data_IF_636715936771
#
_entry.id   IF_636715936771
#
_cell.length_a   1.000
_cell.length_b   1.000
_cell.length_c   1.000
_cell.angle_alpha   90.00
_cell.angle_beta   90.00
_cell.angle_gamma   90.00
#
_symmetry.space_group_name_H-M   'P 1'
#
loop_
_entity.id
_entity.type
_entity.pdbx_description
1 polymer ?
#
# COMPACT_ATOMS: atom_id res chain seq x y z
N UNK A 1 9.78 -1.63 -6.34
CA UNK A 1 10.08 -1.67 -4.25
C UNK A 1 11.07 -3.13 -4.16
N UNK A 2 11.74 -3.09 -3.21
CA UNK A 2 12.55 -4.24 -2.42
C UNK A 2 12.30 -4.05 -1.35
N UNK A 3 12.15 -5.16 -0.39
CA UNK A 3 11.94 -5.29 0.84
C UNK A 3 13.07 -6.39 0.92
N UNK A 4 13.99 -5.81 2.28
CA UNK A 4 14.79 -6.88 3.31
C UNK A 4 13.97 -7.63 3.59
N UNK A 5 14.22 -9.06 3.81
CA UNK A 5 12.82 -10.31 3.86
C UNK A 5 13.72 -10.36 5.47
N UNK A 6 14.27 -9.59 6.34
CA UNK A 6 14.95 -9.98 7.59
C UNK A 6 13.78 -8.77 8.46
N UNK A 7 13.76 -7.53 7.59
CA UNK A 7 12.79 -6.55 7.97
C UNK A 7 11.37 -7.16 8.86
N UNK A 8 11.07 -8.60 8.11
CA UNK A 8 9.59 -8.76 8.47
C UNK A 8 9.85 -9.22 9.89
N UNK A 9 8.74 -9.42 10.66
CA UNK A 9 6.92 -8.83 10.18
C UNK A 9 7.04 -6.95 10.54
N UNK A 10 8.06 -6.33 11.14
CA UNK A 10 8.22 -4.87 11.60
C UNK A 10 8.26 -4.26 10.14
N UNK A 11 7.93 -4.85 9.45
CA UNK A 11 8.13 -4.22 7.44
C UNK A 11 7.64 -4.99 6.85
N UNK A 12 6.50 -4.31 5.95
CA UNK A 12 5.94 -5.12 4.86
C UNK A 12 5.36 -4.08 3.76
N UNK A 13 5.61 -4.91 2.15
CA UNK A 13 4.96 -4.05 1.28
C UNK A 13 4.22 -4.47 0.33
N UNK A 14 3.34 -3.31 -0.19
CA UNK A 14 2.18 -4.05 -1.17
C UNK A 14 2.20 -3.17 -2.04
N UNK A 15 1.43 -3.65 -3.01
CA UNK A 15 1.36 -3.00 -5.00
C UNK A 15 -0.32 -3.00 -4.62
N UNK A 16 -0.95 -1.47 -5.25
CA UNK A 16 -1.62 -1.64 -5.32
C UNK A 16 -1.87 -1.36 -6.74
N UNK A 17 -2.86 -1.95 -7.74
CA UNK A 17 -3.44 -1.44 -8.91
C UNK A 17 -4.83 -0.87 -9.13
N UNK A 18 -4.77 0.20 -9.54
CA UNK A 18 -6.34 1.04 -9.93
C UNK A 18 -6.23 0.87 -11.38
N UNK A 19 -7.30 0.12 -12.11
CA UNK A 19 -7.18 0.10 -13.47
C UNK A 19 -8.89 -0.09 -14.20
N UNK A 20 -8.98 0.15 -15.14
CA UNK A 20 -10.60 0.03 -16.09
C UNK A 20 -9.80 -1.09 -17.13
N UNK A 21 -10.50 -2.29 -17.55
CA UNK A 21 -10.43 -2.79 -18.53
C UNK A 21 -11.85 -3.32 -18.86
N UNK A 22 -12.62 -2.99 -20.45
CA UNK A 22 -13.52 -2.72 -21.02
C UNK A 22 -14.86 -2.33 -20.34
N UNK A 23 -14.86 -1.40 -19.20
CA UNK A 23 -15.39 -0.21 -18.28
C UNK A 23 -15.55 -1.09 -16.95
N UNK A 24 -15.31 -1.83 -17.15
CA UNK A 24 -15.09 -2.81 -15.62
C UNK A 24 -13.65 -2.23 -14.71
N UNK A 25 -14.08 -1.08 -13.37
CA UNK A 25 -13.07 -1.49 -12.49
C UNK A 25 -12.23 -2.41 -12.12
N UNK A 26 -11.27 -1.73 -11.89
CA UNK A 26 -10.20 -3.65 -11.49
C UNK A 26 -9.55 -2.93 -10.32
N UNK A 27 -9.52 -3.55 -8.63
CA UNK A 27 -8.70 -3.08 -7.76
C UNK A 27 -8.01 -4.43 -7.73
N UNK A 28 -6.76 -4.00 -7.77
CA UNK A 28 -5.62 -5.47 -7.29
C UNK A 28 -5.68 -4.63 -5.93
N UNK A 29 -5.26 -5.07 -4.70
CA UNK A 29 -4.35 -4.80 -3.64
C UNK A 29 -3.79 -6.06 -3.21
N UNK A 30 -2.26 -6.42 -3.07
CA UNK A 30 -1.70 -7.63 -2.66
C UNK A 30 -0.33 -7.52 -1.89
N UNK A 31 -0.65 -7.64 -0.59
CA UNK A 31 0.88 -7.21 0.46
C UNK A 31 1.72 -8.30 0.29
N UNK A 32 3.37 -8.44 0.70
CA UNK A 32 4.21 -9.47 0.86
C UNK A 32 3.36 -10.35 2.40
N UNK A 33 3.28 -9.68 3.36
CA UNK A 33 2.52 -10.42 4.02
C UNK A 33 0.75 -10.02 4.35
N UNK A 34 0.13 -10.18 5.93
CA UNK A 34 -0.66 -9.77 5.61
C UNK A 34 -0.74 -8.01 6.20
N UNK A 35 0.02 -7.65 6.83
CA UNK A 35 0.39 -5.93 7.34
C UNK A 35 0.00 -5.22 6.08
N UNK A 36 1.28 -5.46 4.75
CA UNK A 36 1.14 -5.43 3.66
C UNK A 36 -0.18 -5.12 2.94
N UNK A 37 -0.94 -6.06 3.21
CA UNK A 37 -2.01 -6.39 2.35
C UNK A 37 -3.25 -4.98 3.33
N UNK A 38 -3.40 -5.63 4.41
CA UNK A 38 -4.00 -4.17 5.42
C UNK A 38 -3.64 -2.94 4.95
N UNK A 39 -2.09 -2.77 4.69
CA UNK A 39 -1.91 -1.38 4.72
C UNK A 39 -2.83 -0.16 3.22
N UNK A 40 -2.37 -1.18 2.30
CA UNK A 40 -2.96 -1.39 0.87
C UNK A 40 -4.02 -0.40 1.06
N UNK A 41 -5.26 -1.62 1.79
CA UNK A 41 -6.43 -1.25 2.37
C UNK A 41 -7.25 -0.58 2.95
N UNK A 42 -5.94 -0.01 3.69
CA UNK A 42 -6.22 1.51 4.49
C UNK A 42 -6.48 2.81 3.77
N UNK A 43 -4.55 2.55 2.75
CA UNK A 43 -4.73 3.83 2.01
C UNK A 43 -5.64 3.52 0.64
N UNK A 44 -6.68 3.02 0.03
CA UNK A 44 -7.45 2.72 -0.40
C UNK A 44 -8.53 2.80 0.05
N UNK A 45 -8.90 2.80 1.52
CA UNK A 45 -10.07 3.13 1.93
C UNK A 45 -10.73 4.59 2.33
N UNK A 46 -9.27 5.66 2.10
CA UNK A 46 -9.26 7.28 1.98
C UNK A 46 -9.65 7.65 0.69
N UNK A 47 -10.85 8.36 0.76
CA UNK A 47 -10.75 9.01 -0.59
C UNK A 47 -10.06 10.15 -0.91
N UNK A 48 -9.17 10.71 0.43
CA UNK A 48 -8.70 11.72 -0.11
C UNK A 48 -6.95 11.73 -0.38
N UNK A 49 -6.70 10.19 -0.26
CA UNK A 49 -5.58 9.15 -1.18
C UNK A 49 -6.21 9.99 -2.57
N UNK A 50 -7.45 9.01 -2.83
CA UNK A 50 -8.11 8.69 -3.90
C UNK A 50 -7.65 9.83 -5.11
N UNK A 51 -8.02 11.35 -4.76
CA UNK A 51 -7.81 12.22 -5.60
C UNK A 51 -6.29 12.47 -5.77
N UNK A 52 -5.28 12.58 -4.84
CA UNK A 52 -3.77 12.76 -5.12
C UNK A 52 -3.50 12.08 -5.70
N UNK A 53 -3.92 10.66 -5.76
CA UNK A 53 -3.15 9.75 -6.46
C UNK A 53 -3.76 9.26 -8.03
N UNK A 54 -5.34 10.36 -8.03
CA UNK A 54 -6.33 9.55 -9.30
C UNK A 54 -5.94 8.82 -10.43
N UNK A 55 -4.18 9.77 -11.17
CA UNK A 55 -3.80 9.28 -12.12
C UNK A 55 -2.74 7.93 -12.01
N UNK A 56 -2.43 7.82 -10.98
CA UNK A 56 -1.44 6.38 -10.93
C UNK A 56 -2.74 5.36 -10.88
N UNK A 57 -2.08 4.35 -12.32
CA UNK A 57 -2.54 3.33 -11.56
C UNK A 57 -2.04 1.75 -11.09
N UNK A 58 -0.77 2.34 -10.42
CA UNK A 58 0.51 1.76 -9.65
C UNK A 58 0.79 2.55 -8.47
N UNK A 59 0.15 2.01 -7.53
CA UNK A 59 1.15 2.39 -6.15
C UNK A 59 1.72 1.46 -5.54
N UNK A 60 2.79 1.78 -5.22
CA UNK A 60 4.09 1.02 -4.09
C UNK A 60 3.76 1.63 -2.86
N UNK A 61 3.74 0.92 -2.40
CA UNK A 61 3.04 1.27 -0.39
C UNK A 61 4.14 0.09 0.55
N UNK A 62 4.53 0.82 1.37
CA UNK A 62 5.57 0.60 2.21
C UNK A 62 5.02 1.02 3.58
N UNK A 63 5.08 -0.23 4.57
CA UNK A 63 4.57 -0.03 6.03
C UNK A 63 5.74 -0.30 6.93
N UNK A 64 6.00 0.25 7.83
CA UNK A 64 6.90 0.12 8.54
C UNK A 64 6.42 0.63 10.34
N UNK A 65 6.80 -0.61 11.08
CA UNK A 65 6.62 -0.58 12.48
C UNK A 65 7.47 0.09 13.58
N UNK A 66 7.10 1.76 13.57
CA UNK A 66 8.02 3.00 14.09
C UNK A 66 7.78 2.78 15.70
N UNK A 67 6.61 2.38 16.13
CA UNK A 67 6.65 2.51 17.09
C UNK A 67 6.76 1.44 18.20
N UNK A 68 6.70 0.37 17.57
CA UNK A 68 6.87 -1.66 17.97
C UNK A 68 5.56 -2.18 18.39
N UNK A 69 4.72 -1.68 17.88
CA UNK A 69 3.24 -1.84 18.30
C UNK A 69 2.42 -3.27 17.93
N UNK A 70 3.22 -3.53 16.57
CA UNK A 70 2.93 -4.36 15.63
C UNK A 70 1.36 -4.24 15.17
N UNK A 71 0.38 -2.71 15.32
CA UNK A 71 -0.35 -2.28 14.33
C UNK A 71 0.02 -1.79 13.28
N UNK A 72 -0.73 -1.57 12.04
CA UNK A 72 -0.66 -1.16 11.14
C UNK A 72 -1.00 0.00 11.29
N UNK A 73 -0.88 1.34 11.05
CA UNK A 73 -1.27 2.73 10.97
C UNK A 73 -1.38 3.16 10.20
N UNK A 74 -2.30 4.41 9.71
CA UNK A 74 -1.87 5.59 8.50
C UNK A 74 -0.41 6.17 8.41
N UNK A 75 -0.42 6.39 9.68
CA UNK A 75 1.03 7.32 10.14
C UNK A 75 2.00 6.70 9.55
N UNK A 76 1.94 5.52 9.54
CA UNK A 76 3.52 4.35 9.15
C UNK A 76 3.40 4.11 7.93
N UNK A 77 2.59 4.12 7.27
CA UNK A 77 2.44 3.70 5.64
C UNK A 77 2.99 4.98 4.93
N UNK A 78 3.75 5.00 4.06
CA UNK A 78 4.48 5.73 2.97
C UNK A 78 3.87 4.91 1.24
N UNK A 79 3.96 6.25 0.59
CA UNK A 79 3.52 5.68 -0.82
C UNK A 79 4.61 5.71 -1.83
N UNK A 80 5.85 5.12 -2.57
CA UNK A 80 6.49 5.11 -3.30
C UNK A 80 5.73 5.84 -4.23
N UNK A 81 5.83 6.52 -5.32
CA UNK A 81 6.03 7.03 -6.13
C UNK A 81 7.97 7.14 -6.67
N UNK A 82 7.47 6.23 -8.41
CA UNK A 82 8.82 7.06 -8.99
C UNK A 82 8.36 8.41 -9.85
N UNK A 83 9.44 9.50 -9.53
CA UNK A 83 9.11 10.42 -10.19
C UNK A 83 9.93 10.58 -11.38
#
# INVERSE_FOLDING_TARGET
>A
ISMDPDNYPSEDICIVYLGQYNNQNILLIWGYGWQGTYAGSLVMSNPSIWSYYGYNHLLLIRWHDFNTDGYVQMTEISVETYV
#
